data_IF_796295739399
#
_entry.id   IF_796295739399
#
_cell.length_a   1.000
_cell.length_b   1.000
_cell.length_c   1.000
_cell.angle_alpha   90.00
_cell.angle_beta   90.00
_cell.angle_gamma   90.00
#
_symmetry.space_group_name_H-M   'P 1'
#
loop_
_entity.id
_entity.type
_entity.pdbx_description
1 polymer ?
#
# COMPACT_ATOMS: atom_id res chain seq x y z
N UNK A 1 -26.16 -28.83 -16.95
CA UNK A 1 -25.23 -28.20 -15.87
C UNK A 1 -25.57 -26.75 -15.75
N UNK A 2 -25.50 -26.22 -14.66
CA UNK A 2 -25.98 -24.95 -14.05
C UNK A 2 -24.02 -24.59 -13.60
N UNK A 3 -23.90 -23.66 -13.98
CA UNK A 3 -22.42 -23.04 -14.32
C UNK A 3 -22.52 -22.45 -12.62
N UNK A 4 -22.47 -23.14 -11.27
CA UNK A 4 -22.34 -21.88 -10.39
C UNK A 4 -21.00 -21.29 -10.22
N UNK A 5 -21.51 -19.89 -10.97
CA UNK A 5 -20.88 -18.55 -10.94
C UNK A 5 -20.18 -18.21 -9.64
N UNK A 6 -20.83 -18.59 -8.51
CA UNK A 6 -20.15 -18.27 -7.30
C UNK A 6 -19.64 -18.61 -7.17
N UNK A 7 -19.69 -20.33 -6.60
CA UNK A 7 -18.63 -21.35 -6.10
C UNK A 7 -17.54 -21.07 -7.30
N UNK A 8 -17.53 -20.87 -8.50
CA UNK A 8 -16.42 -21.21 -9.27
C UNK A 8 -15.53 -19.89 -8.83
N UNK A 9 -15.95 -18.49 -8.38
CA UNK A 9 -15.24 -17.51 -8.39
C UNK A 9 -14.34 -17.32 -6.74
N UNK A 10 -15.10 -18.31 -5.87
CA UNK A 10 -14.84 -18.39 -4.30
C UNK A 10 -13.50 -19.47 -4.77
N UNK A 11 -14.12 -20.68 -5.52
CA UNK A 11 -12.85 -21.81 -5.15
C UNK A 11 -11.75 -21.28 -6.50
N UNK A 12 -11.78 -20.67 -7.76
CA UNK A 12 -10.50 -20.66 -8.41
C UNK A 12 -9.87 -19.13 -8.16
N UNK A 13 -10.43 -18.21 -7.43
CA UNK A 13 -10.26 -17.16 -7.15
C UNK A 13 -10.64 -16.15 -5.73
N UNK A 14 -10.32 -17.49 -4.69
CA UNK A 14 -10.17 -16.74 -2.99
C UNK A 14 -9.07 -16.42 -3.00
N UNK A 15 -8.61 -14.96 -3.39
CA UNK A 15 -7.64 -14.31 -2.84
C UNK A 15 -7.96 -14.56 -0.90
N UNK A 16 -6.93 -15.30 0.01
CA UNK A 16 -7.10 -14.94 1.33
C UNK A 16 -6.92 -13.54 1.88
N UNK A 17 -7.55 -13.69 3.13
CA UNK A 17 -7.70 -11.78 3.36
C UNK A 17 -6.12 -11.29 3.64
N UNK A 18 -5.12 -12.18 3.39
CA UNK A 18 -4.14 -11.57 3.80
C UNK A 18 -3.52 -11.03 2.15
N UNK A 19 -4.01 -11.64 1.13
CA UNK A 19 -3.93 -11.11 -0.17
C UNK A 19 -4.58 -9.69 -0.48
N UNK A 20 -5.88 -9.56 -0.18
CA UNK A 20 -6.69 -8.83 -0.15
C UNK A 20 -6.12 -7.44 0.31
N UNK A 21 -5.37 -7.86 1.15
CA UNK A 21 -4.78 -6.65 2.22
C UNK A 21 -3.65 -6.28 2.17
N UNK A 22 -2.72 -7.09 1.33
CA UNK A 22 -1.08 -7.25 1.12
C UNK A 22 -0.17 -5.80 0.79
N UNK A 23 -1.18 -4.99 0.09
CA UNK A 23 -0.80 -3.79 0.07
C UNK A 23 -0.66 -3.21 1.37
N UNK A 24 -1.32 -3.14 2.28
CA UNK A 24 -1.94 -2.14 3.35
C UNK A 24 -0.99 -2.66 4.74
N UNK A 25 -1.03 -4.32 4.26
CA UNK A 25 0.36 -4.38 5.57
C UNK A 25 1.69 -4.46 5.27
N UNK A 26 2.48 -4.59 3.71
CA UNK A 26 3.37 -4.38 3.50
C UNK A 26 3.65 -2.76 3.68
N UNK A 27 2.91 -2.61 3.03
CA UNK A 27 3.13 -0.84 3.33
C UNK A 27 3.24 0.00 4.16
N UNK A 28 2.33 -0.23 5.29
CA UNK A 28 2.43 0.51 6.76
C UNK A 28 3.12 -0.50 7.29
N UNK A 29 3.54 -2.08 7.53
CA UNK A 29 4.82 -2.12 7.90
C UNK A 29 5.85 -1.76 7.87
N UNK A 30 6.70 -2.00 6.30
CA UNK A 30 7.77 -1.55 6.11
C UNK A 30 8.03 0.00 6.82
N UNK A 31 7.11 0.70 6.23
CA UNK A 31 6.87 2.16 6.92
C UNK A 31 7.03 2.12 8.28
N UNK A 32 6.33 2.12 8.49
CA UNK A 32 6.31 1.81 10.40
C UNK A 32 7.93 1.47 11.30
N UNK A 33 8.43 0.28 10.58
CA UNK A 33 9.34 -0.53 10.88
C UNK A 33 10.75 0.24 10.99
N UNK A 34 10.74 1.16 9.67
CA UNK A 34 11.93 1.91 9.00
C UNK A 34 11.66 3.42 10.19
N UNK A 35 10.69 3.95 10.13
CA UNK A 35 10.38 5.19 10.27
C UNK A 35 10.94 5.16 11.78
N UNK A 36 10.00 3.78 12.39
CA UNK A 36 10.57 3.79 14.00
C UNK A 36 11.79 3.28 14.44
N UNK A 37 12.90 3.11 13.62
CA UNK A 37 13.84 2.34 13.46
C UNK A 37 14.78 3.76 13.34
N UNK A 38 14.49 4.45 12.29
CA UNK A 38 15.34 5.35 12.24
C UNK A 38 15.33 6.55 13.02
N UNK A 39 14.34 6.61 13.90
CA UNK A 39 14.55 7.70 15.70
C UNK A 39 15.50 6.60 16.55
N UNK A 40 15.37 5.47 16.66
CA UNK A 40 16.03 4.80 17.41
C UNK A 40 17.65 5.33 16.80
N UNK A 41 17.85 4.68 15.12
CA UNK A 41 19.35 5.00 15.17
C UNK A 41 19.90 6.66 15.20
N UNK A 42 18.66 7.42 14.73
CA UNK A 42 19.37 8.79 14.95
C UNK A 42 19.93 9.20 16.21
N UNK A 43 18.92 8.83 17.65
CA UNK A 43 19.91 8.90 18.94
C UNK A 43 20.60 8.05 19.08
N UNK A 44 21.02 6.83 18.97
CA UNK A 44 22.32 6.30 19.00
C UNK A 44 23.20 6.80 18.09
N UNK A 45 23.45 7.29 17.17
CA UNK A 45 24.21 8.34 16.58
C UNK A 45 24.59 9.58 16.69
N UNK A 46 23.59 9.83 17.53
CA UNK A 46 23.76 11.42 17.99
C UNK A 46 24.64 11.31 19.56
N UNK A 47 24.39 10.06 20.25
CA UNK A 47 25.25 9.54 21.35
C UNK A 47 26.22 8.79 21.21
N UNK A 48 26.95 8.97 19.90
CA UNK A 48 28.01 8.53 19.43
C UNK A 48 29.59 9.20 19.76
N UNK A 49 29.61 10.37 19.85
CA UNK A 49 30.15 11.39 20.14
C UNK A 49 30.78 11.97 21.35
N UNK A 50 29.89 11.06 22.39
CA UNK A 50 29.99 11.85 23.97
C UNK A 50 29.24 12.59 24.15
N UNK A 51 28.44 13.48 22.83
CA UNK A 51 28.11 14.52 23.23
C UNK A 51 26.86 15.18 23.71
N UNK A 52 25.95 13.58 23.84
CA UNK A 52 24.83 13.96 24.99
C UNK A 52 24.43 12.68 25.54
N UNK A 53 24.04 12.41 26.87
CA UNK A 53 23.24 11.23 27.34
C UNK A 53 22.24 11.47 27.11
N UNK A 54 21.47 10.98 25.75
CA UNK A 54 20.18 11.21 25.44
C UNK A 54 19.47 9.76 25.99
N UNK A 55 18.80 10.03 27.12
CA UNK A 55 18.19 9.28 28.29
C UNK A 55 17.18 8.21 27.11
N UNK A 56 17.35 6.65 27.49
CA UNK A 56 16.29 5.82 26.57
C UNK A 56 14.72 6.73 27.11
N UNK A 57 14.54 6.84 28.36
CA UNK A 57 13.25 8.02 27.92
C UNK A 57 12.83 8.86 26.99
N UNK A 58 13.79 9.75 26.86
CA UNK A 58 13.74 10.45 25.37
C UNK A 58 13.40 9.18 23.93
N UNK A 59 14.19 8.49 24.10
CA UNK A 59 14.12 7.39 23.01
C UNK A 59 12.12 7.36 22.80
N UNK A 60 12.18 6.20 23.90
CA UNK A 60 10.67 6.11 23.96
C UNK A 60 9.30 6.40 23.92
N UNK A 61 9.73 8.03 24.48
CA UNK A 61 8.68 9.09 24.11
C UNK A 61 8.35 9.76 22.82
N UNK A 62 9.89 10.23 22.43
CA UNK A 62 9.79 9.80 20.91
C UNK A 62 9.26 9.47 20.08
N UNK A 63 9.97 8.26 20.08
CA UNK A 63 9.78 7.03 19.52
C UNK A 63 8.56 6.26 19.64
N UNK A 64 7.84 6.82 20.50
CA UNK A 64 5.90 6.16 20.59
C UNK A 64 5.20 7.66 19.66
N UNK A 65 5.74 8.50 20.30
CA UNK A 65 4.80 9.86 19.66
C UNK A 65 4.71 10.12 18.09
N UNK A 66 6.26 9.43 17.75
CA UNK A 66 6.27 9.92 16.33
C UNK A 66 5.47 7.97 15.76
N UNK A 67 5.66 7.34 16.38
CA UNK A 67 4.88 5.77 15.86
C UNK A 67 3.30 6.01 16.09
N UNK A 68 2.65 6.90 16.93
CA UNK A 68 1.60 7.03 16.75
C UNK A 68 0.82 8.06 15.55
N UNK A 69 1.51 9.13 16.01
CA UNK A 69 1.19 9.83 15.02
C UNK A 69 1.47 9.77 13.25
N UNK A 70 2.58 9.74 13.06
CA UNK A 70 2.84 8.66 11.35
C UNK A 70 1.69 7.57 11.41
N UNK A 71 1.31 6.41 11.90
CA UNK A 71 0.52 6.11 11.80
C UNK A 71 -1.12 6.19 11.93
N UNK A 72 -1.08 7.45 11.98
CA UNK A 72 -2.56 8.03 12.06
C UNK A 72 -2.32 8.54 10.56
N UNK A 73 -1.59 9.40 10.29
CA UNK A 73 -0.98 10.19 9.44
C UNK A 73 -1.55 8.96 8.26
N UNK A 74 -0.90 7.93 7.93
CA UNK A 74 -1.02 7.38 7.07
C UNK A 74 -2.38 6.56 6.99
N UNK A 75 -2.58 6.05 8.05
CA UNK A 75 -4.22 5.35 7.98
C UNK A 75 -4.91 6.41 7.16
N UNK A 76 -5.07 7.65 7.88
CA UNK A 76 -5.97 8.67 7.30
C UNK A 76 -6.03 9.08 5.72
N UNK A 77 -4.35 8.71 5.78
CA UNK A 77 -3.50 9.22 4.30
C UNK A 77 -4.18 8.02 3.33
N UNK A 78 -4.17 6.63 3.43
CA UNK A 78 -4.77 5.41 2.64
C UNK A 78 -6.43 6.04 2.43
N UNK A 79 -7.06 6.21 3.64
CA UNK A 79 -8.44 6.58 3.75
C UNK A 79 -8.54 7.48 2.58
N UNK A 80 -8.29 8.82 3.03
CA UNK A 80 -7.79 9.70 2.03
C UNK A 80 -8.05 9.20 0.43
N UNK A 81 -6.41 9.01 0.09
CA UNK A 81 -6.39 8.10 -1.33
C UNK A 81 -7.50 7.77 -1.46
N UNK A 82 -7.86 6.31 -1.23
CA UNK A 82 -8.91 4.99 -2.09
C UNK A 82 -10.01 6.28 -1.88
N UNK A 83 -10.38 7.26 -1.05
CA UNK A 83 -11.85 8.09 -1.06
C UNK A 83 -12.02 8.72 -2.40
N UNK A 84 -10.52 9.39 -2.28
CA UNK A 84 -10.35 10.35 -3.57
C UNK A 84 -10.65 9.46 -5.18
N UNK A 85 -9.47 8.11 -5.26
CA UNK A 85 -10.32 7.09 -6.29
C UNK A 85 -11.54 7.03 -6.43
N UNK A 86 -12.76 6.63 -5.61
CA UNK A 86 -13.43 6.56 -5.50
C UNK A 86 -13.99 7.90 -6.10
N UNK A 87 -14.33 8.86 -6.09
CA UNK A 87 -14.68 10.11 -6.41
C UNK A 87 -14.60 10.51 -7.49
N UNK A 88 -13.11 10.66 -8.11
CA UNK A 88 -12.93 10.57 -9.57
C UNK A 88 -13.15 9.40 -10.01
N UNK A 89 -13.29 7.91 -9.92
CA UNK A 89 -13.97 6.98 -10.77
C UNK A 89 -15.45 7.64 -10.76
N UNK A 90 -16.41 7.88 -9.82
CA UNK A 90 -18.04 8.63 -9.72
C UNK A 90 -18.22 9.61 -11.09
N UNK A 91 -16.78 10.58 -10.67
CA UNK A 91 -16.76 11.54 -10.98
C UNK A 91 -16.77 11.16 -12.78
N UNK A 92 -15.85 10.76 -13.13
CA UNK A 92 -15.73 10.23 -14.59
C UNK A 92 -16.79 9.02 -15.28
N UNK A 93 -17.59 8.53 -14.53
CA UNK A 93 -18.31 7.52 -14.78
C UNK A 93 -19.85 8.48 -15.45
N UNK A 94 -20.01 9.24 -14.43
CA UNK A 94 -21.24 10.51 -14.57
C UNK A 94 -21.00 11.18 -15.94
N UNK A 95 -19.63 11.96 -15.91
CA UNK A 95 -19.14 12.25 -17.22
C UNK A 95 -19.06 11.52 -18.73
N UNK A 96 -19.28 9.95 -18.60
CA UNK A 96 -19.26 9.20 -18.96
C UNK A 96 -20.56 8.87 -19.64
N UNK A 97 -21.70 8.57 -19.21
CA UNK A 97 -22.85 8.59 -19.03
C UNK A 97 -23.43 9.49 -19.82
N UNK A 98 -22.91 10.53 -19.13
CA UNK A 98 -23.82 12.05 -19.82
C UNK A 98 -23.31 12.23 -21.62
N UNK A 99 -22.25 11.56 -21.64
CA UNK A 99 -21.58 12.18 -23.12
C UNK A 99 -22.17 10.84 -23.69
N UNK A 100 -22.85 9.83 -23.49
CA UNK A 100 -23.47 8.89 -24.43
C UNK A 100 -24.92 9.28 -24.66
N UNK A 101 -25.29 9.64 -23.39
CA UNK A 101 -26.70 10.15 -23.83
C UNK A 101 -26.24 11.79 -24.75
N UNK A 102 -25.66 12.53 -24.83
CA UNK A 102 -25.57 13.73 -25.68
C UNK A 102 -24.80 13.96 -27.06
N UNK A 103 -23.80 12.94 -26.62
CA UNK A 103 -23.35 12.80 -28.16
C UNK A 103 -23.12 11.32 -28.72
N UNK A 104 -24.02 10.79 -28.95
CA UNK A 104 -23.79 8.98 -29.13
C UNK A 104 -23.29 8.32 -30.09
N UNK A 105 -22.89 9.16 -30.77
CA UNK A 105 -22.51 9.20 -32.61
C UNK A 105 -20.90 8.82 -32.37
N UNK A 106 -20.21 9.59 -31.36
CA UNK A 106 -19.12 9.80 -31.14
C UNK A 106 -18.49 8.74 -30.47
N UNK A 107 -19.50 8.25 -29.07
CA UNK A 107 -18.94 7.38 -28.02
C UNK A 107 -19.00 6.18 -29.10
N UNK A 108 -20.47 5.81 -29.83
CA UNK A 108 -20.30 4.74 -30.16
C UNK A 108 -19.17 4.57 -31.42
N UNK A 109 -18.40 5.76 -31.79
CA UNK A 109 -17.44 5.54 -32.52
C UNK A 109 -16.32 5.17 -32.25
N UNK A 110 -15.88 5.35 -30.70
CA UNK A 110 -14.90 5.48 -29.58
C UNK A 110 -14.97 3.92 -28.99
N UNK A 111 -15.96 3.36 -29.23
CA UNK A 111 -16.29 2.33 -28.44
C UNK A 111 -16.14 1.02 -29.91
N UNK A 112 -15.77 1.39 -31.07
CA UNK A 112 -16.04 0.49 -31.88
C UNK A 112 -14.41 0.27 -32.42
N UNK A 113 -13.73 1.96 -32.46
CA UNK A 113 -12.07 1.70 -32.39
C UNK A 113 -11.68 1.07 -30.95
N UNK A 114 -12.22 1.39 -29.53
CA UNK A 114 -11.81 -0.02 -28.29
C UNK A 114 -11.58 -1.52 -29.49
N UNK A 115 -13.25 -1.67 -29.30
CA UNK A 115 -13.57 -3.04 -29.81
C UNK A 115 -12.48 -3.64 -30.85
N UNK A 116 -12.35 -2.91 -31.57
CA UNK A 116 -11.36 -3.11 -32.92
C UNK A 116 -9.98 -3.69 -32.13
N UNK A 117 -9.26 -2.53 -31.29
CA UNK A 117 -7.79 -2.80 -30.96
C UNK A 117 -7.67 -4.17 -30.00
N UNK A 118 -8.89 -4.25 -29.75
CA UNK A 118 -9.19 -5.77 -28.83
C UNK A 118 -8.86 -6.86 -29.88
N UNK A 119 -9.21 -6.80 -30.88
CA UNK A 119 -9.42 -7.91 -32.37
C UNK A 119 -10.84 -8.36 -32.55
N UNK A 120 -11.45 -7.63 -32.64
CA UNK A 120 -12.31 -7.65 -33.31
C UNK A 120 -12.68 -7.57 -34.14
N UNK A 121 -13.28 -7.92 -35.43
CA UNK A 121 -13.51 -7.55 -36.58
C UNK A 121 -14.49 -6.46 -36.35
N UNK A 122 -13.94 -5.38 -38.21
CA UNK A 122 -14.98 -4.43 -38.31
C UNK A 122 -16.19 -4.38 -38.12
N UNK A 123 -16.58 -5.48 -38.61
CA UNK A 123 -18.17 -6.03 -38.95
C UNK A 123 -18.95 -6.31 -37.50
N UNK A 124 -18.04 -6.67 -36.85
CA UNK A 124 -18.71 -7.63 -35.45
C UNK A 124 -18.31 -5.77 -34.29
N UNK A 125 -17.46 -5.87 -34.43
CA UNK A 125 -16.87 -4.42 -33.39
C UNK A 125 -17.99 -3.22 -33.45
N UNK A 126 -18.61 -3.06 -34.87
CA UNK A 126 -19.61 -1.89 -34.83
C UNK A 126 -21.09 -2.64 -34.48
N UNK A 127 -21.02 -4.08 -35.03
CA UNK A 127 -22.58 -4.64 -34.03
C UNK A 127 -22.70 -4.52 -32.73
N UNK A 128 -21.60 -4.94 -32.36
CA UNK A 128 -21.35 -4.60 -30.90
C UNK A 128 -21.46 -3.28 -29.87
N UNK A 129 -21.11 -2.74 -30.63
CA UNK A 129 -20.93 -1.13 -30.73
C UNK A 129 -22.85 -0.72 -30.19
N UNK A 130 -23.17 -1.01 -31.91
CA UNK A 130 -24.78 -0.85 -31.46
C UNK A 130 -25.25 -1.38 -30.46
N UNK A 131 -25.18 -2.40 -30.13
CA UNK A 131 -25.96 -3.19 -29.15
C UNK A 131 -25.51 -2.51 -27.74
N UNK A 132 -23.90 -1.87 -27.19
CA UNK A 132 -23.60 -1.87 -26.19
C UNK A 132 -24.71 0.01 -26.02
N UNK A 133 -24.17 0.87 -26.96
CA UNK A 133 -25.18 1.98 -26.85
C UNK A 133 -26.51 1.80 -26.23
N UNK A 134 -27.45 0.46 -26.42
CA UNK A 134 -28.48 0.47 -25.93
C UNK A 134 -28.64 0.03 -24.87
N UNK A 135 -27.35 0.20 -24.09
CA UNK A 135 -26.85 -0.51 -22.62
C UNK A 135 -25.97 0.48 -22.03
N UNK A 136 -26.08 1.80 -21.64
CA UNK A 136 -25.45 2.91 -21.47
C UNK A 136 -24.39 2.38 -19.87
N UNK A 137 -25.08 2.02 -18.99
CA UNK A 137 -23.97 1.78 -17.89
C UNK A 137 -23.13 0.53 -18.50
N UNK A 138 -23.49 -0.51 -18.93
CA UNK A 138 -22.27 -1.78 -19.36
C UNK A 138 -21.29 -0.43 -20.20
N UNK A 139 -21.72 0.01 -20.98
CA UNK A 139 -20.75 0.58 -22.57
C UNK A 139 -20.12 1.64 -21.54
N UNK A 140 -20.69 2.55 -20.88
CA UNK A 140 -19.55 3.57 -19.94
C UNK A 140 -18.78 2.14 -18.59
N UNK A 141 -19.56 1.89 -18.08
CA UNK A 141 -18.67 0.43 -17.28
C UNK A 141 -16.89 -0.11 -17.90
N UNK A 142 -16.89 -0.12 -19.53
CA UNK A 142 -16.71 -0.79 -20.30
C UNK A 142 -15.67 0.15 -20.61
N UNK A 143 -15.91 1.22 -21.00
CA UNK A 143 -15.20 2.90 -21.83
C UNK A 143 -14.02 2.95 -20.18
N UNK A 144 -14.88 3.23 -19.08
CA UNK A 144 -13.97 3.46 -17.78
C UNK A 144 -13.13 2.28 -17.82
N UNK A 145 -13.14 1.64 -17.84
CA UNK A 145 -11.70 0.19 -17.81
C UNK A 145 -11.05 0.58 -19.30
N UNK A 146 -11.27 0.49 -20.53
CA UNK A 146 -10.45 0.46 -21.56
C UNK A 146 -10.09 1.78 -22.44
N UNK A 147 -10.80 2.80 -22.39
CA UNK A 147 -10.85 4.18 -22.53
C UNK A 147 -9.39 4.98 -21.59
N UNK A 148 -9.71 4.74 -20.35
CA UNK A 148 -9.73 5.72 -19.05
C UNK A 148 -8.68 4.78 -17.80
N UNK A 149 -8.46 3.74 -18.54
CA UNK A 149 -7.69 2.47 -17.24
C UNK A 149 -8.44 2.68 -15.63
N UNK A 150 -9.57 3.13 -16.08
CA UNK A 150 -9.91 3.23 -14.38
C UNK A 150 -10.58 1.47 -14.21
N UNK A 151 -11.04 1.06 -13.30
CA UNK A 151 -11.52 -0.15 -12.43
C UNK A 151 -12.45 0.36 -11.09
N UNK A 152 -13.46 -0.28 -11.27
CA UNK A 152 -14.48 -0.28 -10.50
C UNK A 152 -13.87 -0.11 -9.11
N UNK A 153 -13.67 0.79 -7.81
CA UNK A 153 -13.61 0.65 -7.22
C UNK A 153 -14.68 -0.01 -5.88
N UNK A 154 -15.62 -0.35 -6.16
CA UNK A 154 -16.54 -0.51 -5.53
C UNK A 154 -16.19 -1.92 -3.82
N UNK A 155 -15.23 -2.58 -4.53
CA UNK A 155 -14.36 -3.67 -4.04
C UNK A 155 -14.31 -3.16 -2.81
N UNK A 156 -13.01 -1.62 -2.68
CA UNK A 156 -12.49 -1.33 -1.95
C UNK A 156 -13.19 -0.59 -0.53
N UNK A 157 -12.67 -0.97 0.60
CA UNK A 157 -13.66 -0.18 1.73
C UNK A 157 -12.31 1.01 1.81
N UNK A 158 -12.41 2.60 1.96
CA UNK A 158 -11.16 3.32 2.27
C UNK A 158 -11.45 3.43 4.16
N UNK A 159 -12.29 2.80 4.61
CA UNK A 159 -12.24 2.79 6.31
C UNK A 159 -11.27 1.99 6.31
N UNK A 160 -11.47 0.54 5.86
CA UNK A 160 -10.97 -0.54 6.13
C UNK A 160 -9.60 -0.46 5.71
N UNK A 161 -9.53 0.10 4.65
CA UNK A 161 -7.71 0.01 4.26
C UNK A 161 -7.48 0.92 5.03
N UNK A 162 -7.39 1.87 5.27
CA UNK A 162 -6.68 2.90 6.45
C UNK A 162 -6.67 2.36 7.70
N UNK A 163 -7.65 1.66 8.21
CA UNK A 163 -7.51 0.85 9.28
C UNK A 163 -6.73 0.20 9.92
N UNK A 164 -6.65 -0.63 8.08
CA UNK A 164 -5.09 -2.01 8.51
C UNK A 164 -3.52 -1.39 8.36
N UNK A 165 -3.80 -0.08 7.12
CA UNK A 165 -2.25 0.63 7.03
C UNK A 165 -2.12 0.98 8.33
N UNK A 166 -3.04 2.00 9.20
CA UNK A 166 -2.77 2.08 10.42
C UNK A 166 -1.94 0.78 11.81
N UNK A 167 -2.93 -0.27 11.86
CA UNK A 167 -2.64 -1.37 12.10
C UNK A 167 -1.46 -1.94 12.32
N UNK A 168 -1.53 -2.18 11.00
CA UNK A 168 -0.18 -2.89 9.98
C UNK A 168 0.94 -1.71 10.36
N UNK A 169 0.75 -0.20 10.35
CA UNK A 169 2.17 0.57 11.32
C UNK A 169 2.36 0.55 12.68
N UNK A 170 1.72 0.59 13.53
CA UNK A 170 1.76 0.64 14.69
C UNK A 170 2.45 -0.78 15.23
N UNK A 171 2.09 -2.09 15.11
CA UNK A 171 2.07 -3.37 14.88
C UNK A 171 3.48 -3.46 15.04
N UNK A 172 4.01 -3.45 13.57
CA UNK A 172 5.42 -3.39 13.27
C UNK A 172 6.71 -2.28 13.29
N UNK A 173 5.91 -1.43 13.23
CA UNK A 173 7.13 -0.24 13.90
C UNK A 173 6.94 -0.02 15.67
N UNK A 174 6.14 -1.08 16.57
CA UNK A 174 6.66 -0.68 17.84
C UNK A 174 7.81 -2.22 18.23
N UNK A 175 8.33 -3.06 17.02
CA UNK A 175 9.48 -4.22 16.72
C UNK A 175 10.55 -3.48 17.31
N UNK A 176 11.13 -2.21 16.42
CA UNK A 176 12.35 -1.45 16.83
C UNK A 176 12.35 -1.28 18.33
N UNK A 177 11.08 -0.49 18.92
CA UNK A 177 11.33 0.12 20.26
C UNK A 177 11.27 -1.14 20.94
N UNK A 178 10.81 -1.85 21.20
CA UNK A 178 10.84 -3.79 22.08
C UNK A 178 11.47 -3.46 23.19
N UNK A 179 13.08 -3.32 22.45
CA UNK A 179 14.16 -3.68 23.75
C UNK A 179 14.64 -2.21 24.59
N UNK A 180 13.85 -1.22 24.11
CA UNK A 180 14.11 -0.39 25.35
C UNK A 180 12.99 -0.39 25.97
N UNK A 181 11.79 -1.24 26.15
CA UNK A 181 10.83 -1.74 27.15
C UNK A 181 11.19 -2.52 28.07
N UNK A 182 12.20 -3.50 27.25
CA UNK A 182 12.51 -4.84 28.22
C UNK A 182 13.53 -5.19 28.54
N UNK A 183 14.61 -3.90 28.12
CA UNK A 183 16.11 -3.98 28.91
C UNK A 183 16.86 -2.92 29.28
N UNK A 184 17.42 -2.75 30.48
CA UNK A 184 17.98 -2.04 31.02
C UNK A 184 18.60 -0.37 29.69
N UNK A 185 18.73 0.60 29.79
CA UNK A 185 19.34 1.21 29.20
C UNK A 185 20.67 1.37 29.01
N UNK A 186 21.45 0.43 28.10
CA UNK A 186 22.46 0.12 27.63
C UNK A 186 22.87 0.03 26.51
N UNK A 187 24.15 0.44 25.67
CA UNK A 187 24.94 -0.29 24.64
C UNK A 187 24.27 -0.83 23.57
N UNK A 188 24.36 -2.18 24.38
CA UNK A 188 23.54 -3.33 24.28
C UNK A 188 22.47 -3.24 23.43
N UNK A 189 21.65 -2.38 24.09
CA UNK A 189 20.22 -2.07 23.58
C UNK A 189 19.85 -1.99 22.67
N UNK A 190 20.40 -0.88 21.71
CA UNK A 190 20.46 -0.68 20.43
C UNK A 190 20.73 -1.55 19.58
N UNK A 191 21.68 -2.20 19.62
CA UNK A 191 21.86 -4.17 19.29
C UNK A 191 21.14 -4.99 19.25
N UNK A 192 20.28 -5.03 20.05
CA UNK A 192 19.14 -5.67 20.74
C UNK A 192 18.03 -5.35 19.39
N UNK A 193 18.12 -3.55 19.14
CA UNK A 193 17.01 -2.89 18.66
C UNK A 193 17.45 -3.48 17.55
N UNK A 194 18.58 -3.17 16.99
CA UNK A 194 18.85 -3.49 15.26
C UNK A 194 18.42 -4.85 14.32
N UNK A 195 18.63 -6.23 15.87
CA UNK A 195 18.50 -7.21 15.66
C UNK A 195 17.00 -7.46 15.57
N UNK A 196 15.99 -6.75 16.53
CA UNK A 196 14.63 -6.95 16.34
C UNK A 196 14.41 -6.80 15.16
N UNK A 197 14.53 -4.94 14.38
CA UNK A 197 14.49 -4.69 13.19
C UNK A 197 14.48 -5.23 11.93
N UNK A 198 16.13 -6.11 11.91
CA UNK A 198 15.97 -7.00 10.90
C UNK A 198 15.10 -8.11 10.98
N UNK A 199 14.86 -8.59 12.41
CA UNK A 199 14.10 -10.38 12.35
C UNK A 199 12.93 -9.22 11.69
N UNK A 200 12.15 -8.11 11.99
CA UNK A 200 11.39 -7.78 11.33
C UNK A 200 10.45 -7.19 10.00
N UNK A 201 11.94 -6.60 9.01
CA UNK A 201 12.13 -6.69 7.77
C UNK A 201 12.13 -7.87 7.13
N UNK A 202 12.79 -8.91 7.65
CA UNK A 202 12.91 -10.54 7.02
C UNK A 202 11.40 -11.35 7.21
N UNK A 203 10.84 -10.59 8.28
CA UNK A 203 9.51 -11.97 8.16
C UNK A 203 8.41 -10.75 7.64
N UNK A 204 8.47 -9.32 7.44
CA UNK A 204 7.96 -8.60 6.24
C UNK A 204 7.60 -9.44 5.11
N UNK A 205 9.36 -9.33 4.50
CA UNK A 205 9.72 -9.88 3.24
C UNK A 205 9.22 -11.06 2.94
N UNK A 206 9.26 -12.24 4.04
CA UNK A 206 8.85 -13.33 4.05
C UNK A 206 7.48 -13.30 3.87
N UNK A 207 6.28 -12.53 4.49
CA UNK A 207 5.04 -12.37 4.38
C UNK A 207 4.94 -11.51 2.38
N UNK A 208 5.72 -10.95 2.45
CA UNK A 208 5.43 -10.37 0.90
C UNK A 208 5.87 -11.80 -0.18
N UNK A 209 6.44 -12.44 0.01
CA UNK A 209 6.95 -13.60 -0.43
C UNK A 209 5.85 -14.96 -0.57
N UNK A 210 5.33 -14.97 0.80
CA UNK A 210 4.53 -15.88 0.51
C UNK A 210 3.11 -15.59 -0.24
N UNK A 211 2.65 -14.67 -0.12
CA UNK A 211 1.68 -13.91 -0.95
C UNK A 211 1.64 -13.51 -2.07
N UNK A 212 2.89 -13.49 -2.66
CA UNK A 212 3.44 -12.91 -4.55
C UNK A 212 3.74 -13.86 -4.94
N UNK A 213 3.99 -14.99 -4.07
CA UNK A 213 5.10 -16.20 -4.92
C UNK A 213 6.41 -15.68 -5.62
N UNK A 214 6.76 -14.68 -5.73
CA UNK A 214 7.93 -13.79 -6.57
C UNK A 214 8.94 -14.77 -5.94
N UNK A 215 10.09 -14.49 -6.36
CA UNK A 215 11.76 -14.99 -5.57
C UNK A 215 11.98 -14.33 -4.04
N UNK A 216 12.17 -15.73 -3.28
CA UNK A 216 12.41 -14.92 -2.30
C UNK A 216 13.52 -14.30 -1.99
N UNK A 217 14.80 -14.39 -2.05
CA UNK A 217 15.69 -13.18 -2.31
C UNK A 217 15.15 -11.78 -2.55
N UNK A 218 15.00 -11.53 -3.62
CA UNK A 218 14.32 -10.15 -4.01
C UNK A 218 13.24 -9.63 -2.86
N UNK A 219 11.77 -10.94 -2.62
CA UNK A 219 10.93 -9.96 -1.58
C UNK A 219 12.37 -9.82 -0.45
N UNK A 220 12.53 -10.63 0.57
CA UNK A 220 13.31 -10.15 1.75
C UNK A 220 14.61 -9.15 1.33
N UNK A 221 15.32 -9.54 0.20
CA UNK A 221 16.50 -8.64 0.24
C UNK A 221 15.78 -6.96 0.00
N UNK A 222 14.94 -6.70 -1.11
CA UNK A 222 14.46 -5.28 -1.26
C UNK A 222 14.26 -4.74 -0.44
N UNK A 223 13.23 -5.40 0.85
CA UNK A 223 12.57 -4.85 2.00
C UNK A 223 13.97 -4.69 3.23
N UNK A 224 14.81 -5.60 3.25
CA UNK A 224 16.03 -5.29 4.26
C UNK A 224 16.65 -3.99 3.61
N UNK A 225 17.40 -4.13 2.38
CA UNK A 225 18.05 -2.97 1.44
C UNK A 225 17.40 -1.79 1.74
N UNK A 226 16.13 -1.34 1.69
CA UNK A 226 15.28 -0.31 2.01
C UNK A 226 15.29 0.38 3.22
N UNK A 227 15.01 -1.24 4.24
CA UNK A 227 15.41 -0.43 5.96
C UNK A 227 16.64 0.06 5.89
N UNK A 228 17.54 -0.94 5.73
CA UNK A 228 19.06 -0.68 5.96
C UNK A 228 19.65 0.50 5.72
N UNK A 229 19.46 1.23 4.01
CA UNK A 229 19.36 2.14 3.51
C UNK A 229 19.34 3.49 4.32
N UNK A 230 17.69 4.12 4.98
CA UNK A 230 17.12 4.53 5.53
C UNK A 230 17.73 4.75 7.20
N UNK A 231 18.10 3.44 7.89
CA UNK A 231 18.67 3.56 8.81
C UNK A 231 20.27 4.08 9.04
N UNK A 232 21.21 3.58 7.65
CA UNK A 232 22.22 4.28 7.75
C UNK A 232 21.99 5.79 7.33
N UNK A 233 21.36 6.43 6.45
CA UNK A 233 21.05 7.69 6.58
C UNK A 233 20.60 8.34 7.76
N UNK A 234 19.67 8.24 9.03
CA UNK A 234 19.31 8.48 9.80
C UNK A 234 20.60 8.65 11.25
N UNK A 235 21.11 7.32 11.45
CA UNK A 235 22.42 7.09 12.45
C UNK A 235 23.11 8.72 11.81
N UNK A 236 23.45 8.20 10.12
CA UNK A 236 24.34 9.40 9.96
C UNK A 236 24.06 10.92 10.14
N UNK A 237 22.99 11.09 9.91
CA UNK A 237 22.10 12.44 10.58
C UNK A 237 22.02 12.55 11.90
N UNK A 238 21.87 11.49 12.91
CA UNK A 238 21.76 11.69 14.25
C UNK A 238 23.31 12.52 14.40
N UNK A 239 24.15 11.65 14.23
CA UNK A 239 26.01 11.73 14.17
C UNK A 239 26.17 13.43 13.53
N UNK A 240 25.99 13.86 12.89
CA UNK A 240 25.66 15.23 12.20
C UNK A 240 25.25 16.52 13.35
N UNK A 241 24.11 16.10 13.70
CA UNK A 241 23.14 16.81 14.70
C UNK A 241 23.84 17.24 16.33
N UNK A 242 24.41 16.03 16.45
CA UNK A 242 24.71 15.63 18.03
C UNK A 242 26.11 15.90 18.44
N UNK A 243 26.82 16.09 17.62
CA UNK A 243 28.20 16.58 17.58
C UNK A 243 28.49 17.91 16.94
#
# INVERSE_FOLDING_TARGET
MTFDWTAHRREAHALGRTQEFLKQIIYGGNDGIVTTFAIVAGFAGAAADGAGQIGAVAVLVFGLANLFADAVSMGLGEFLSTRSQHDLYRARRNSELHEIEVNPAQERYEMVHILRQRGLPDEEAEATADIMLRHPDMMADLMMTYEFGMHDPAEENPAINGFVTFCSFVVFGSVPLMPYFLTEPTPATFIHSVMTTAGALVALGLLRWNATGEPLHRSVGETVLVGTVCAVVAYGVGMLVGG
#
